data_IF_910490707705
#
_entry.id   IF_910490707705
#
_cell.length_a   1.000
_cell.length_b   1.000
_cell.length_c   1.000
_cell.angle_alpha   90.00
_cell.angle_beta   90.00
_cell.angle_gamma   90.00
#
_symmetry.space_group_name_H-M   'P 1'
#
loop_
_entity.id
_entity.type
_entity.pdbx_description
1 polymer ?
#
# COMPACT_ATOMS: atom_id res chain seq x y z
N UNK A 1 -11.63 -7.50 25.72
CA UNK A 1 -10.09 -7.06 25.87
C UNK A 1 -9.89 -6.36 24.86
N UNK A 2 -9.36 -5.21 24.93
CA UNK A 2 -8.93 -4.16 24.07
C UNK A 2 -7.71 -4.78 23.49
N UNK A 3 -7.68 -5.63 22.07
CA UNK A 3 -6.74 -5.78 21.33
C UNK A 3 -6.29 -4.56 20.87
N UNK A 4 -5.32 -4.00 21.19
CA UNK A 4 -4.42 -3.02 20.92
C UNK A 4 -4.14 -3.17 19.09
N UNK A 5 -4.61 -2.24 18.20
CA UNK A 5 -4.41 -2.49 16.67
C UNK A 5 -2.52 -2.48 16.19
N UNK A 6 -2.54 -3.33 15.68
CA UNK A 6 -1.08 -3.47 14.79
C UNK A 6 -0.75 -2.12 14.53
N UNK A 7 0.47 -1.89 14.87
CA UNK A 7 1.13 -0.15 14.51
C UNK A 7 2.24 -0.93 13.29
N UNK A 8 2.04 0.02 11.97
CA UNK A 8 2.87 0.21 11.16
C UNK A 8 4.32 0.80 11.56
N UNK A 9 5.28 0.03 12.01
CA UNK A 9 6.72 0.97 12.12
C UNK A 9 7.40 1.15 11.16
N UNK A 10 7.70 0.90 9.91
CA UNK A 10 8.50 1.43 8.58
C UNK A 10 7.76 0.34 7.54
N UNK A 11 7.96 1.56 6.52
CA UNK A 11 8.21 0.98 5.20
C UNK A 11 8.68 1.16 4.20
N UNK A 12 10.01 0.08 3.97
CA UNK A 12 10.88 0.33 2.29
C UNK A 12 10.61 -0.26 1.13
N UNK A 13 11.40 0.86 0.72
CA UNK A 13 11.48 0.06 -0.77
C UNK A 13 12.75 -0.02 -1.50
N UNK A 14 12.81 -1.11 -2.30
CA UNK A 14 14.52 -1.29 -2.93
C UNK A 14 14.07 -0.94 -4.21
N UNK A 15 14.63 0.34 -5.30
CA UNK A 15 14.16 0.25 -6.69
C UNK A 15 14.32 -0.66 -7.24
N UNK A 16 15.38 -1.54 -7.19
CA UNK A 16 15.96 -2.75 -8.42
C UNK A 16 16.46 -3.72 -7.97
N UNK A 17 16.24 -5.20 -7.91
CA UNK A 17 14.88 -5.11 -8.22
C UNK A 17 13.34 -4.44 -7.46
N UNK A 18 12.87 -4.11 -7.74
CA UNK A 18 12.03 -3.28 -7.20
C UNK A 18 11.42 -4.14 -5.89
N UNK A 19 11.30 -3.98 -4.79
CA UNK A 19 10.84 -4.90 -3.80
C UNK A 19 9.82 -3.47 -2.41
N UNK A 20 9.15 -4.05 -2.01
CA UNK A 20 8.19 -2.92 -0.50
C UNK A 20 8.34 -4.17 0.61
N UNK A 21 8.66 -3.86 1.86
CA UNK A 21 8.88 -4.40 2.82
C UNK A 21 8.09 -3.53 3.91
N UNK A 22 7.21 -4.19 4.51
CA UNK A 22 6.62 -3.28 5.62
C UNK A 22 7.10 -3.99 7.13
N UNK A 23 7.73 -3.30 8.43
CA UNK A 23 7.68 -3.91 9.34
C UNK A 23 6.42 -3.35 10.41
N UNK A 24 5.47 -4.44 10.90
CA UNK A 24 4.52 -4.19 12.09
C UNK A 24 5.27 -4.50 13.42
N UNK A 25 4.46 -4.32 14.42
CA UNK A 25 4.21 -4.55 15.69
C UNK A 25 2.76 -4.76 16.06
N UNK A 26 2.82 -6.11 16.54
CA UNK A 26 1.44 -6.85 16.51
C UNK A 26 1.60 -7.18 18.00
N UNK A 27 0.60 -6.35 19.16
CA UNK A 27 0.64 -6.96 20.20
C UNK A 27 -0.33 -7.52 20.37
N UNK A 28 0.32 -8.74 21.58
CA UNK A 28 -0.55 -10.26 21.61
C UNK A 28 -0.94 -9.89 22.74
N UNK A 29 -2.70 -10.24 22.45
CA UNK A 29 -3.37 -10.33 24.06
C UNK A 29 -3.42 -9.54 25.21
N UNK A 30 -2.82 -8.14 25.16
CA UNK A 30 -2.76 -7.47 26.21
C UNK A 30 -1.59 -8.07 27.23
N UNK A 31 -0.69 -8.90 27.10
CA UNK A 31 0.65 -8.99 27.96
C UNK A 31 1.48 -8.76 28.39
N UNK A 32 1.75 -7.16 27.40
CA UNK A 32 2.95 -6.35 26.81
C UNK A 32 4.04 -6.89 26.11
N UNK A 33 3.23 -8.40 25.25
CA UNK A 33 4.19 -9.16 24.18
C UNK A 33 3.66 -8.62 22.83
N UNK A 34 4.69 -8.24 22.02
CA UNK A 34 4.73 -7.53 21.10
C UNK A 34 5.36 -8.64 20.58
N UNK A 35 5.08 -8.82 18.58
CA UNK A 35 5.44 -9.53 17.55
C UNK A 35 6.19 -8.29 16.71
N UNK A 36 7.40 -9.17 16.42
CA UNK A 36 8.16 -8.15 15.07
C UNK A 36 7.50 -8.97 13.63
N UNK A 37 6.84 -8.37 13.17
CA UNK A 37 6.02 -9.16 11.84
C UNK A 37 6.41 -8.23 10.24
N UNK A 38 7.07 -9.11 9.80
CA UNK A 38 7.62 -8.31 8.29
C UNK A 38 6.61 -8.86 7.17
N UNK A 39 6.34 -7.97 6.35
CA UNK A 39 5.54 -8.01 5.41
C UNK A 39 5.86 -7.88 3.99
N UNK A 40 5.89 -9.06 3.26
CA UNK A 40 6.18 -8.62 2.00
C UNK A 40 5.42 -8.96 0.70
N UNK A 41 5.59 -8.40 -0.40
CA UNK A 41 4.12 -8.68 -1.27
C UNK A 41 3.36 -9.52 -0.55
N UNK A 42 2.79 -8.69 0.94
CA UNK A 42 1.30 -9.39 1.18
C UNK A 42 1.91 -10.71 2.37
N UNK A 43 2.75 -11.31 2.18
CA UNK A 43 3.06 -12.20 2.64
C UNK A 43 3.59 -12.08 3.89
N UNK A 44 3.49 -12.50 5.49
CA UNK A 44 3.79 -11.90 6.30
C UNK A 44 4.82 -13.18 6.88
N UNK A 45 5.75 -12.76 7.91
CA UNK A 45 6.42 -13.93 8.48
C UNK A 45 7.13 -12.97 10.07
N UNK A 46 6.92 -14.11 11.35
CA UNK A 46 7.05 -13.18 12.15
C UNK A 46 8.55 -13.34 12.37
N UNK A 47 9.21 -12.72 12.53
CA UNK A 47 10.97 -12.18 12.85
C UNK A 47 10.78 -12.58 13.92
N UNK A 48 10.28 -11.90 15.05
CA UNK A 48 10.59 -11.91 16.33
C UNK A 48 9.58 -11.51 17.63
N UNK A 49 9.33 -11.90 18.91
CA UNK A 49 8.85 -11.97 19.74
C UNK A 49 8.93 -11.09 21.45
N UNK A 50 9.11 -9.98 21.62
CA UNK A 50 9.61 -9.98 23.12
C UNK A 50 8.48 -8.58 23.77
N UNK A 51 8.90 -7.75 24.68
CA UNK A 51 8.54 -6.65 24.77
C UNK A 51 8.39 -5.66 23.98
N UNK A 52 7.74 -4.63 24.03
CA UNK A 52 8.13 -3.54 23.14
C UNK A 52 9.15 -2.69 22.46
N UNK A 53 10.10 -2.36 23.91
CA UNK A 53 11.38 -2.07 24.18
C UNK A 53 12.19 -3.09 22.72
N UNK A 54 12.32 -4.30 23.01
CA UNK A 54 13.17 -5.38 22.89
C UNK A 54 13.14 -5.38 21.35
N UNK A 55 11.86 -5.39 21.02
CA UNK A 55 11.11 -5.35 19.56
C UNK A 55 11.56 -4.02 18.29
N UNK A 56 11.67 -2.94 19.15
CA UNK A 56 11.77 -1.72 18.95
C UNK A 56 13.48 -2.28 18.20
N UNK A 57 13.71 -2.48 19.08
CA UNK A 57 15.73 -1.98 18.79
C UNK A 57 15.87 -3.58 17.84
N UNK A 58 15.07 -4.34 17.70
CA UNK A 58 15.22 -5.68 16.66
C UNK A 58 14.95 -4.75 15.29
N UNK A 59 13.76 -3.80 15.27
CA UNK A 59 13.22 -3.44 14.35
C UNK A 59 14.01 -2.23 13.43
N UNK A 60 14.80 -1.38 14.40
CA UNK A 60 15.43 -0.47 13.82
C UNK A 60 16.86 -1.16 13.54
N UNK A 61 17.51 -2.27 14.18
CA UNK A 61 18.41 -3.16 13.55
C UNK A 61 18.10 -3.34 12.28
N UNK A 62 17.11 -4.17 12.03
CA UNK A 62 16.86 -4.57 10.77
C UNK A 62 16.68 -3.47 9.27
N UNK A 63 15.86 -2.39 10.05
CA UNK A 63 15.79 -0.95 9.35
C UNK A 63 17.27 -1.15 8.64
N UNK A 64 18.05 -0.68 9.62
CA UNK A 64 19.69 -0.19 9.58
C UNK A 64 20.14 -1.32 8.42
N UNK A 65 20.02 -2.79 8.91
CA UNK A 65 20.77 -3.56 8.00
C UNK A 65 20.30 -3.52 6.68
N UNK A 66 18.79 -3.78 6.24
CA UNK A 66 18.13 -3.24 4.88
C UNK A 66 18.82 -2.08 4.28
N UNK A 67 18.59 -0.51 5.01
CA UNK A 67 19.37 0.16 4.13
C UNK A 67 20.41 0.32 3.69
N UNK A 68 21.94 -0.28 4.67
CA UNK A 68 22.90 -0.41 4.83
C UNK A 68 23.96 -1.45 3.92
N UNK A 69 22.62 -2.83 3.97
CA UNK A 69 23.16 -3.91 2.93
C UNK A 69 22.39 -4.37 2.43
N UNK A 70 21.20 -4.07 1.57
CA UNK A 70 20.43 -4.40 1.02
C UNK A 70 20.21 -3.31 -0.07
N UNK A 71 20.00 -1.95 0.13
CA UNK A 71 19.78 -0.83 -0.81
C UNK A 71 18.55 -0.70 -0.47
N UNK A 72 17.69 -0.65 0.33
CA UNK A 72 16.22 -0.13 0.81
C UNK A 72 16.45 1.23 1.11
N UNK A 73 15.07 1.70 0.53
CA UNK A 73 15.08 3.20 1.23
C UNK A 73 13.97 3.48 2.00
N UNK A 74 14.40 4.09 3.36
CA UNK A 74 12.84 4.28 4.38
C UNK A 74 12.15 5.54 3.76
N UNK A 75 10.83 4.97 3.17
CA UNK A 75 9.83 5.71 2.74
C UNK A 75 9.56 6.42 4.17
N UNK A 76 9.51 8.68 4.06
CA UNK A 76 8.97 8.81 4.95
C UNK A 76 7.11 8.60 4.96
N UNK A 77 6.31 9.47 5.76
CA UNK A 77 4.83 8.99 5.82
C UNK A 77 4.45 9.76 4.35
N UNK A 78 5.00 11.07 3.95
CA UNK A 78 4.17 11.24 2.93
C UNK A 78 5.00 11.12 1.62
N UNK A 79 5.48 9.76 1.23
CA UNK A 79 5.91 9.41 0.11
C UNK A 79 5.27 7.71 0.12
N UNK A 80 4.32 7.41 -0.76
CA UNK A 80 2.97 6.17 -0.99
C UNK A 80 4.83 5.07 -1.48
N UNK A 81 4.14 3.87 -0.71
CA UNK A 81 5.22 2.50 -1.41
C UNK A 81 3.74 1.95 -2.48
N UNK A 82 3.80 2.07 -3.32
CA UNK A 82 3.06 1.76 -4.44
C UNK A 82 3.37 0.01 -4.93
N UNK A 83 2.45 -1.06 -4.37
CA UNK A 83 2.37 -2.28 -4.92
C UNK A 83 1.20 -2.41 -5.57
N UNK A 84 0.98 -3.82 -5.61
CA UNK A 84 -0.01 -4.95 -6.28
C UNK A 84 -1.52 -4.76 -5.25
N UNK A 85 -2.57 -4.74 -5.73
CA UNK A 85 -3.35 -4.43 -4.75
C UNK A 85 -3.60 -5.65 -3.79
N UNK A 86 -3.34 -6.78 -4.35
CA UNK A 86 -3.00 -8.05 -3.14
C UNK A 86 -2.52 -7.25 -1.94
N UNK A 87 -1.18 -6.72 -2.18
CA UNK A 87 -0.32 -6.94 -1.03
C UNK A 87 -0.66 -5.39 0.22
N UNK A 88 -0.91 -4.78 -0.99
CA UNK A 88 -2.01 -3.25 -0.25
C UNK A 88 -2.82 -3.72 0.56
N UNK A 89 -3.52 -4.43 0.25
CA UNK A 89 -5.27 -5.36 0.78
C UNK A 89 -4.78 -6.08 1.93
N UNK A 90 -3.48 -7.02 1.97
CA UNK A 90 -3.12 -7.42 2.72
C UNK A 90 -2.27 -6.83 4.40
N UNK A 91 -1.75 -5.71 3.75
CA UNK A 91 -1.07 -4.73 4.66
C UNK A 91 -2.77 -4.23 5.61
N UNK A 92 -3.33 -3.62 4.54
CA UNK A 92 -4.36 -3.04 5.23
C UNK A 92 -5.34 -3.73 6.05
N UNK A 93 -5.23 -4.82 5.94
CA UNK A 93 -5.97 -6.37 6.79
C UNK A 93 -5.92 -6.94 8.13
N UNK A 94 -4.25 -6.06 7.45
CA UNK A 94 -3.19 -6.32 9.08
C UNK A 94 -3.64 -5.41 9.82
N UNK A 95 -3.64 -4.17 9.62
CA UNK A 95 -3.41 -3.25 10.61
C UNK A 95 -5.07 -3.12 10.81
N UNK A 96 -6.23 -4.12 10.51
CA UNK A 96 -7.22 -3.87 11.14
C UNK A 96 -8.09 -3.21 10.59
N UNK A 97 -8.07 -2.79 9.30
CA UNK A 97 -9.04 -2.33 8.22
C UNK A 97 -9.74 -2.99 7.82
N UNK A 98 -11.13 -3.39 7.36
CA UNK A 98 -11.97 -4.74 7.48
C UNK A 98 -12.58 -4.08 6.14
N UNK A 99 -13.18 -2.71 6.07
CA UNK A 99 -13.80 -1.78 4.41
C UNK A 99 -13.01 -0.96 4.00
N UNK A 100 -13.39 -1.00 2.86
CA UNK A 100 -13.22 0.17 1.95
C UNK A 100 -14.80 1.19 1.54
N UNK A 101 -14.60 2.36 1.51
CA UNK A 101 -15.47 2.44 1.03
C UNK A 101 -15.04 3.18 -0.21
N UNK A 102 -15.95 2.92 -1.18
CA UNK A 102 -15.94 2.88 -3.10
C UNK A 102 -17.44 3.27 -3.57
N UNK A 103 -17.23 4.43 -3.97
CA UNK A 103 -18.83 5.28 -4.10
C UNK A 103 -18.99 4.40 -5.76
N UNK A 104 -17.98 3.31 -5.80
CA UNK A 104 -19.15 2.86 -7.23
C UNK A 104 -19.62 1.62 -7.31
N UNK A 105 -19.70 1.29 -5.91
CA UNK A 105 -20.66 0.40 -5.03
C UNK A 105 -21.86 0.58 -4.70
N UNK A 106 -21.94 2.39 -4.92
CA UNK A 106 -23.27 3.13 -4.07
C UNK A 106 -24.38 2.24 -4.73
N UNK A 107 -25.62 1.61 -3.94
CA UNK A 107 -26.97 1.36 -4.15
C UNK A 107 -27.83 1.80 -4.07
N UNK A 108 -28.70 2.89 -4.19
CA UNK A 108 -29.78 3.51 -3.85
C UNK A 108 -30.96 3.08 -4.35
N UNK A 109 -31.22 2.43 -5.58
CA UNK A 109 -31.84 1.94 -6.26
C UNK A 109 -33.26 0.93 -6.00
N UNK A 110 -32.10 -0.06 -5.07
CA UNK A 110 -32.68 -1.68 -5.17
C UNK A 110 -32.32 -1.96 -3.91
N UNK A 111 -32.83 -2.89 -3.19
CA UNK A 111 -32.15 -3.88 -2.41
C UNK A 111 -31.13 -4.66 -2.64
N UNK A 112 -30.24 -5.53 -1.57
CA UNK A 112 -29.99 -4.41 -0.57
C UNK A 112 -29.00 -3.40 -1.03
N UNK A 113 -29.52 -1.85 -0.31
CA UNK A 113 -29.24 -1.40 -0.38
C UNK A 113 -27.59 -0.63 0.31
N UNK A 114 -26.65 -0.10 0.07
CA UNK A 114 -25.55 0.76 0.31
C UNK A 114 -25.28 2.03 -0.21
N UNK A 115 -25.78 2.26 0.76
CA UNK A 115 -25.88 4.03 0.98
C UNK A 115 -23.96 4.47 0.84
N UNK A 116 -23.15 3.72 1.28
CA UNK A 116 -21.83 4.34 2.16
C UNK A 116 -20.91 3.78 0.72
N UNK A 117 -21.33 2.91 0.13
CA UNK A 117 -20.39 2.39 -0.78
C UNK A 117 -19.30 1.16 -0.07
N UNK A 118 -19.59 0.90 1.21
CA UNK A 118 -18.48 -0.09 1.91
C UNK A 118 -19.12 -1.42 1.14
N UNK A 119 -17.55 -1.76 0.88
CA UNK A 119 -17.18 -3.14 0.54
C UNK A 119 -15.90 -3.83 1.25
N UNK A 120 -16.31 -4.99 1.79
CA UNK A 120 -15.25 -5.71 2.74
C UNK A 120 -14.01 -5.78 1.90
N UNK A 121 -13.01 -5.24 2.49
CA UNK A 121 -11.53 -4.93 1.88
C UNK A 121 -11.33 -6.47 1.14
N UNK A 122 -11.19 -7.48 1.70
CA UNK A 122 -10.91 -8.75 1.30
C UNK A 122 -11.86 -9.23 -0.14
N UNK A 123 -12.75 -8.46 -0.41
CA UNK A 123 -13.66 -8.60 -1.89
C UNK A 123 -13.26 -7.30 -2.41
N UNK A 124 -12.56 -6.29 -2.38
CA UNK A 124 -12.83 -5.38 -3.22
C UNK A 124 -11.64 -5.48 -4.17
N UNK A 125 -12.24 -5.51 -5.50
CA UNK A 125 -11.23 -5.83 -6.46
C UNK A 125 -10.62 -4.67 -7.14
N UNK A 126 -10.38 -3.35 -6.51
CA UNK A 126 -9.55 -2.19 -6.79
C UNK A 126 -10.13 -1.20 -8.24
N UNK A 127 -9.62 -0.70 -8.78
CA UNK A 127 -9.64 0.16 -9.86
C UNK A 127 -9.68 -0.34 -11.09
N UNK A 128 -10.19 -0.70 -12.27
CA UNK A 128 -10.37 -0.95 -13.79
C UNK A 128 -9.42 -0.10 -14.59
N UNK A 129 -8.65 -0.81 -15.22
CA UNK A 129 -7.59 -0.14 -16.14
C UNK A 129 -7.88 -0.38 -17.59
N UNK A 130 -7.93 0.66 -18.04
CA UNK A 130 -8.41 0.68 -19.63
C UNK A 130 -6.66 1.24 -20.31
N UNK A 131 -7.09 0.54 -21.90
CA UNK A 131 -5.89 0.35 -22.68
C UNK A 131 -4.64 -0.51 -22.19
N UNK A 132 -4.99 -1.49 -21.54
CA UNK A 132 -3.72 -2.31 -21.56
C UNK A 132 -2.83 -2.27 -20.42
N UNK A 133 -3.08 -1.09 -19.77
CA UNK A 133 -2.51 -0.55 -18.69
C UNK A 133 -3.04 -1.04 -17.30
N UNK A 134 -2.02 -0.84 -16.15
CA UNK A 134 -2.38 -1.32 -14.63
C UNK A 134 -2.97 -0.13 -13.65
N UNK A 135 -3.08 -0.72 -12.29
CA UNK A 135 -3.07 -0.04 -11.04
C UNK A 135 -2.10 -0.33 -10.05
N UNK A 136 -1.32 0.53 -9.54
CA UNK A 136 -0.81 0.20 -7.99
C UNK A 136 -1.62 1.26 -7.01
N UNK A 137 -1.10 0.70 -5.61
CA UNK A 137 -1.84 0.91 -4.54
C UNK A 137 -1.14 0.97 -4.11
N UNK A 138 -1.16 2.02 -2.42
CA UNK A 138 -0.58 2.49 -1.89
C UNK A 138 -1.26 3.14 -0.20
N UNK A 139 -0.85 2.27 0.69
CA UNK A 139 -2.00 2.71 2.18
C UNK A 139 -1.43 3.78 2.54
N UNK A 140 -1.90 4.96 2.76
CA UNK A 140 -1.72 6.17 3.27
C UNK A 140 -1.39 5.82 5.15
N UNK A 141 -0.95 6.18 6.08
CA UNK A 141 -0.83 6.58 7.77
C UNK A 141 -1.78 6.99 8.16
N UNK A 142 -3.19 7.59 7.23
CA UNK A 142 -4.29 8.43 7.58
C UNK A 142 -5.50 7.34 7.47
N UNK A 143 -4.60 5.93 6.53
CA UNK A 143 -5.91 5.06 6.46
C UNK A 143 -6.79 5.05 5.09
N UNK A 144 -6.42 5.78 4.06
CA UNK A 144 -6.87 5.72 2.83
C UNK A 144 -5.73 5.47 2.02
N UNK A 145 -6.64 4.40 1.16
CA UNK A 145 -5.42 3.96 -0.17
C UNK A 145 -5.74 5.10 -1.35
N UNK A 146 -4.41 4.98 -2.30
CA UNK A 146 -4.49 5.59 -3.11
C UNK A 146 -4.38 4.89 -4.23
N UNK A 147 -4.78 4.57 -4.99
CA UNK A 147 -4.61 3.96 -6.48
C UNK A 147 -4.00 4.88 -7.73
N UNK A 148 -3.11 4.43 -8.29
CA UNK A 148 -2.35 5.08 -9.82
C UNK A 148 -2.51 4.23 -10.98
N UNK A 149 -3.10 4.93 -12.02
CA UNK A 149 -2.91 4.09 -13.33
C UNK A 149 -1.01 3.97 -13.23
N UNK A 150 -0.94 2.71 -14.10
CA UNK A 150 0.40 2.54 -14.58
C UNK A 150 0.63 2.16 -15.92
N UNK A 151 1.00 2.36 -16.18
CA UNK A 151 1.55 2.24 -18.21
C UNK A 151 1.60 0.81 -18.26
N UNK A 152 1.58 0.39 -19.28
CA UNK A 152 1.43 -1.00 -19.89
C UNK A 152 3.01 -1.34 -19.63
N UNK A 153 3.36 -2.36 -19.24
CA UNK A 153 4.81 -3.03 -19.07
C UNK A 153 4.72 -3.20 -20.83
N UNK A 154 4.61 -2.97 -21.95
CA UNK A 154 4.85 -3.30 -22.94
C UNK A 154 6.90 -3.18 -23.42
N UNK A 155 7.24 -4.20 -23.88
CA UNK A 155 8.80 -3.81 -24.23
C UNK A 155 9.50 -3.16 -24.64
N UNK A 156 8.95 -2.55 -24.97
CA UNK A 156 9.86 -0.67 -25.26
C UNK A 156 9.43 0.01 -23.59
N UNK A 157 10.87 0.16 -23.91
CA UNK A 157 11.30 1.17 -22.57
C UNK A 157 10.60 2.58 -23.10
N UNK A 158 10.45 3.40 -22.27
CA UNK A 158 10.16 4.41 -22.43
C UNK A 158 11.15 5.55 -22.01
N UNK A 159 12.62 5.50 -22.95
CA UNK A 159 13.71 6.29 -22.97
C UNK A 159 13.24 8.02 -23.13
N UNK A 160 13.03 8.74 -21.95
CA UNK A 160 13.53 10.28 -21.51
C UNK A 160 14.55 11.00 -22.87
N UNK A 161 14.35 12.05 -23.71
CA UNK A 161 14.68 12.84 -24.23
C UNK A 161 15.86 13.67 -23.30
N UNK A 162 17.07 13.71 -23.60
CA UNK A 162 17.98 14.58 -22.42
C UNK A 162 17.45 15.68 -22.03
N UNK A 163 16.51 16.96 -22.46
CA UNK A 163 16.02 17.90 -21.93
C UNK A 163 15.42 19.01 -22.82
N UNK A 164 14.98 20.07 -22.69
CA UNK A 164 14.75 20.91 -23.45
C UNK A 164 12.87 21.08 -23.76
N UNK A 165 12.67 21.64 -25.33
CA UNK A 165 11.57 21.52 -25.69
C UNK A 165 10.55 19.74 -25.59
N UNK A 166 11.39 18.89 -26.15
CA UNK A 166 11.58 17.26 -26.30
C UNK A 166 10.49 16.50 -25.03
N UNK A 167 11.59 16.70 -24.22
CA UNK A 167 11.65 16.86 -23.05
C UNK A 167 10.10 17.01 -21.92
N UNK A 168 9.59 17.88 -22.46
CA UNK A 168 8.26 18.76 -21.78
C UNK A 168 7.38 18.32 -22.92
N UNK A 169 7.58 18.01 -24.26
CA UNK A 169 6.49 17.01 -25.22
C UNK A 169 6.46 15.68 -24.73
N UNK A 170 7.84 15.30 -24.58
CA UNK A 170 7.49 13.56 -24.16
C UNK A 170 6.52 13.49 -22.55
N UNK A 171 7.03 14.53 -21.26
CA UNK A 171 6.04 14.38 -20.42
C UNK A 171 4.30 14.63 -20.53
N UNK A 172 4.39 15.20 -21.29
CA UNK A 172 2.86 15.66 -21.52
C UNK A 172 2.39 14.31 -22.42
N UNK A 173 2.96 13.68 -23.44
CA UNK A 173 2.56 12.05 -23.82
C UNK A 173 2.55 10.83 -22.94
N UNK A 174 3.45 11.28 -22.13
CA UNK A 174 3.57 10.23 -20.58
C UNK A 174 2.12 10.57 -19.86
N UNK A 175 1.85 11.78 -19.43
CA UNK A 175 0.29 12.08 -18.76
C UNK A 175 -0.49 12.05 -19.74
N UNK A 176 -0.59 12.19 -20.41
CA UNK A 176 -2.19 11.43 -21.74
C UNK A 176 -1.88 10.38 -22.21
N UNK A 177 -0.82 9.40 -22.02
CA UNK A 177 -0.80 7.91 -21.92
C UNK A 177 -1.84 7.62 -20.80
N UNK A 178 -0.71 8.04 -19.61
CA UNK A 178 -1.35 7.74 -17.99
C UNK A 178 -3.14 8.19 -17.69
N UNK A 179 -3.27 9.21 -18.40
CA UNK A 179 -4.91 9.78 -17.95
C UNK A 179 -5.85 8.40 -18.85
N UNK A 180 -5.42 7.89 -20.25
CA UNK A 180 -6.19 7.10 -21.09
C UNK A 180 -6.35 5.67 -20.56
N UNK A 181 -5.71 5.58 -19.24
CA UNK A 181 -5.59 4.39 -18.76
C UNK A 181 -6.77 4.13 -17.39
N UNK A 182 -6.97 5.63 -17.24
CA UNK A 182 -7.94 5.77 -16.20
C UNK A 182 -7.29 6.95 -14.73
N UNK A 183 -8.32 7.64 -14.36
CA UNK A 183 -7.94 8.37 -13.22
C UNK A 183 -7.60 7.65 -11.59
N UNK A 184 -6.18 8.54 -11.31
CA UNK A 184 -6.18 8.68 -9.77
C UNK A 184 -7.43 8.53 -8.67
N UNK A 185 -7.10 8.07 -8.04
CA UNK A 185 -8.04 7.81 -7.21
C UNK A 185 -8.03 7.49 -5.54
N UNK A 186 -8.62 7.93 -4.26
CA UNK A 186 -8.71 7.88 -2.78
C UNK A 186 -9.52 7.03 -2.80
N UNK A 187 -9.60 6.36 -1.70
CA UNK A 187 -10.67 5.45 -0.84
C UNK A 187 -10.42 5.36 0.41
N UNK A 188 -11.44 5.91 1.23
CA UNK A 188 -11.03 5.45 2.84
C UNK A 188 -11.28 4.19 3.30
N UNK A 189 -10.69 3.66 4.29
CA UNK A 189 -10.76 2.84 5.10
C UNK A 189 -11.69 2.74 6.62
N UNK A 190 -12.35 1.51 6.89
CA UNK A 190 -12.84 1.41 8.24
C UNK A 190 -12.22 0.40 8.57
N UNK A 191 -12.52 0.87 9.83
CA UNK A 191 -11.90 -0.88 10.52
C UNK A 191 -13.22 -1.46 11.58
N UNK A 192 -12.77 -2.14 11.91
CA UNK A 192 -13.95 -2.88 13.30
C UNK A 192 -14.59 -1.73 13.71
N UNK A 193 -16.13 -1.48 13.57
CA UNK A 193 -16.60 -0.73 14.86
C UNK A 193 -17.25 -1.81 15.88
N UNK A 194 -16.64 -1.82 16.55
CA UNK A 194 -16.76 -2.64 18.53
C UNK A 194 -17.09 -4.22 18.44
#
# INVERSE_FOLDING_TARGET
MNVERPTLYATLVKPSPREVRHLLLESVDGYGVVNLVQLNAGVANQIATGTHYEVSQQADALVQQWVKGEGFESRATDKPAYEPLAATVALALRLGYEIVYDNRFKKLDRPPLNATGAVPLSKWPGMTAKNGGGYEYALQGNGTIHAQPMLPLTGKPLVAPAGGPEFVAFVRELVALRDAIGPSAEFLLGGRLF
#
